data_IF_459939973976
#
_entry.id   IF_459939973976
#
_cell.length_a   1.000
_cell.length_b   1.000
_cell.length_c   1.000
_cell.angle_alpha   90.00
_cell.angle_beta   90.00
_cell.angle_gamma   90.00
#
_symmetry.space_group_name_H-M   'P 1'
#
loop_
_entity.id
_entity.type
_entity.pdbx_description
1 polymer ?
#
# COMPACT_ATOMS: atom_id res chain seq x y z
N UNK A 1 -4.71 -2.35 21.02
CA UNK A 1 -3.45 -2.67 21.66
C UNK A 1 -2.45 -1.66 22.09
N UNK A 2 -2.56 -0.32 21.33
CA UNK A 2 -2.00 0.79 21.82
C UNK A 2 -1.93 1.20 23.04
N UNK A 3 -3.06 1.36 23.58
CA UNK A 3 -3.21 1.42 25.07
C UNK A 3 -2.45 0.65 26.11
N UNK A 4 -2.60 -0.82 25.97
CA UNK A 4 -2.16 -1.83 26.28
C UNK A 4 -0.70 -1.71 26.58
N UNK A 5 -0.14 -1.12 25.25
CA UNK A 5 0.97 -0.99 25.53
C UNK A 5 1.95 0.09 26.23
N UNK A 6 1.41 1.35 26.11
CA UNK A 6 1.64 2.29 26.83
C UNK A 6 0.96 2.10 28.37
N UNK A 7 0.16 1.28 28.49
CA UNK A 7 -0.09 0.66 30.00
C UNK A 7 1.13 0.39 30.36
N UNK A 8 2.16 -0.76 29.90
CA UNK A 8 2.96 -1.69 30.09
C UNK A 8 4.41 -0.52 30.64
N UNK A 9 4.88 0.62 29.51
CA UNK A 9 5.52 1.37 29.72
C UNK A 9 5.61 2.39 31.12
N UNK A 10 4.29 2.74 31.20
CA UNK A 10 3.90 3.23 32.46
C UNK A 10 3.91 2.72 33.89
N UNK A 11 3.52 1.12 33.60
CA UNK A 11 3.75 0.42 34.88
C UNK A 11 5.16 -0.57 34.64
N UNK A 12 6.14 -0.10 34.18
CA UNK A 12 7.22 -0.73 33.91
C UNK A 12 8.22 -0.98 35.72
N UNK A 13 8.78 -1.97 36.20
CA UNK A 13 9.30 -2.21 37.40
C UNK A 13 10.57 -1.43 37.47
N UNK A 14 11.35 -0.90 36.30
CA UNK A 14 12.77 -0.35 36.26
C UNK A 14 12.70 0.53 34.68
N UNK A 15 14.01 1.34 34.90
CA UNK A 15 14.51 1.95 33.65
C UNK A 15 14.46 1.11 32.44
N UNK A 16 15.33 -0.24 32.81
CA UNK A 16 15.67 -1.45 31.89
C UNK A 16 14.34 -1.99 30.89
N UNK A 17 13.20 -2.41 32.28
CA UNK A 17 12.30 -2.80 31.25
C UNK A 17 11.53 -1.84 30.50
N UNK A 18 11.47 -0.54 31.22
CA UNK A 18 10.91 0.26 30.34
C UNK A 18 11.32 0.96 29.06
N UNK A 19 12.58 1.01 29.29
CA UNK A 19 13.42 0.82 27.48
C UNK A 19 12.75 -0.21 26.66
N UNK A 20 12.81 -1.12 27.10
CA UNK A 20 12.66 -2.29 26.47
C UNK A 20 11.43 -2.46 26.02
N UNK A 21 10.51 -2.20 26.99
CA UNK A 21 8.67 -1.96 26.04
C UNK A 21 8.80 -0.93 25.12
N UNK A 22 9.46 0.49 25.45
CA UNK A 22 9.86 1.42 24.56
C UNK A 22 10.23 1.01 23.11
N UNK A 23 10.97 0.30 23.05
CA UNK A 23 12.03 0.24 21.62
C UNK A 23 10.48 -1.10 21.34
N UNK A 24 10.38 -1.45 21.79
CA UNK A 24 9.69 -2.93 21.25
C UNK A 24 8.01 -2.69 20.91
N UNK A 25 7.68 -1.20 21.69
CA UNK A 25 6.37 -1.08 21.08
C UNK A 25 6.57 -0.31 19.51
N UNK A 26 7.89 0.79 19.83
CA UNK A 26 8.37 1.15 18.37
C UNK A 26 8.56 0.79 17.33
N UNK A 27 8.78 -0.20 17.77
CA UNK A 27 9.32 -1.16 16.47
C UNK A 27 8.18 -2.00 15.86
N UNK A 28 7.14 -2.56 16.91
CA UNK A 28 5.97 -2.66 16.45
C UNK A 28 5.30 -1.88 15.57
N UNK A 29 5.35 -0.69 16.11
CA UNK A 29 4.61 0.15 15.11
C UNK A 29 5.16 0.23 13.56
N UNK A 30 6.30 0.82 13.87
CA UNK A 30 7.21 0.22 12.44
C UNK A 30 6.93 -0.72 11.57
N UNK A 31 7.02 -1.86 12.41
CA UNK A 31 6.88 -3.04 11.57
C UNK A 31 5.31 -3.78 11.37
N UNK A 32 4.43 -2.81 11.83
CA UNK A 32 2.78 -2.91 11.47
C UNK A 32 2.79 -2.07 10.72
N UNK A 33 3.08 -1.03 10.56
CA UNK A 33 2.52 0.77 9.76
C UNK A 33 3.42 0.77 7.96
N UNK A 34 4.81 0.87 9.03
CA UNK A 34 5.75 1.44 7.61
C UNK A 34 6.33 0.31 6.92
N UNK A 35 7.17 -0.29 7.68
CA UNK A 35 7.85 -1.79 7.11
C UNK A 35 6.62 -1.87 5.49
N UNK A 36 5.43 -2.58 5.56
CA UNK A 36 4.79 -3.43 4.74
C UNK A 36 4.51 -2.47 3.59
N UNK A 37 4.82 -1.18 3.73
CA UNK A 37 4.43 0.28 2.76
C UNK A 37 5.26 -0.09 1.39
N UNK A 38 7.05 -0.08 2.57
CA UNK A 38 8.23 -0.29 1.89
C UNK A 38 8.72 -1.90 1.15
N UNK A 39 7.87 -2.74 1.54
CA UNK A 39 8.25 -4.47 1.30
C UNK A 39 7.18 -4.03 -0.14
N UNK A 40 5.83 -3.81 0.00
CA UNK A 40 5.30 -3.93 -0.88
C UNK A 40 5.58 -2.87 -2.33
N UNK A 41 6.11 -2.13 -2.00
CA UNK A 41 6.77 -1.04 -3.21
C UNK A 41 8.08 -2.28 -3.66
N UNK A 42 8.78 -2.68 -2.74
CA UNK A 42 10.01 -2.98 -2.81
C UNK A 42 9.87 -4.50 -4.12
N UNK A 43 8.47 -5.25 -3.61
CA UNK A 43 8.02 -6.59 -4.25
C UNK A 43 7.22 -6.02 -5.55
N UNK A 44 6.60 -4.70 -5.82
CA UNK A 44 6.36 -4.74 -6.95
C UNK A 44 7.34 -4.34 -7.90
N UNK A 45 8.44 -3.33 -7.58
CA UNK A 45 9.33 -2.99 -8.47
C UNK A 45 10.18 -3.78 -8.95
N UNK A 46 10.22 -4.73 -8.10
CA UNK A 46 11.44 -6.24 -8.51
C UNK A 46 10.49 -7.26 -9.44
N UNK A 47 9.30 -7.75 -8.93
CA UNK A 47 8.57 -8.54 -9.92
C UNK A 47 7.60 -7.57 -11.05
N UNK A 48 7.84 -6.34 -11.13
CA UNK A 48 7.61 -6.05 -12.07
C UNK A 48 8.55 -5.65 -13.93
N UNK A 49 9.73 -5.53 -12.60
CA UNK A 49 10.95 -5.97 -13.78
C UNK A 49 11.34 -7.51 -13.94
N UNK A 50 11.38 -8.31 -13.26
CA UNK A 50 11.58 -9.59 -13.43
C UNK A 50 10.07 -10.09 -14.36
N UNK A 51 9.04 -10.05 -14.29
CA UNK A 51 7.75 -10.31 -15.34
C UNK A 51 7.45 -9.33 -16.21
N UNK A 52 8.07 -8.18 -16.41
CA UNK A 52 7.72 -7.12 -17.40
C UNK A 52 6.29 -6.88 -17.36
N UNK A 53 6.05 -6.45 -16.66
CA UNK A 53 4.13 -6.55 -16.33
C UNK A 53 4.20 -5.62 -15.60
N UNK A 54 3.69 -4.23 -15.62
CA UNK A 54 2.94 -3.33 -15.00
C UNK A 54 1.99 -3.54 -13.95
N UNK A 55 2.36 -3.78 -12.21
CA UNK A 55 1.74 -4.09 -11.13
C UNK A 55 1.26 -2.99 -10.31
N UNK A 56 1.56 -1.96 -11.10
CA UNK A 56 1.32 -0.85 -9.69
C UNK A 56 -0.31 -0.71 -9.86
N UNK A 57 -0.75 -1.09 -10.42
CA UNK A 57 -2.69 -0.87 -10.24
C UNK A 57 -3.18 -1.73 -9.39
N UNK A 58 -4.11 -1.31 -8.56
CA UNK A 58 -4.81 -2.10 -7.65
C UNK A 58 -5.68 -3.46 -8.24
N UNK A 59 -5.73 -4.43 -7.29
CA UNK A 59 -6.11 -5.87 -7.59
C UNK A 59 -7.43 -6.10 -8.39
N UNK A 60 -8.04 -5.31 -7.26
CA UNK A 60 -9.80 -5.02 -7.89
C UNK A 60 -9.63 -4.04 -9.45
N UNK A 61 -8.94 -3.35 -9.81
CA UNK A 61 -9.16 -2.75 -10.53
C UNK A 61 -8.95 -4.16 -12.00
N UNK A 62 -7.26 -4.16 -11.76
CA UNK A 62 -7.11 -5.48 -12.88
C UNK A 62 -7.82 -6.83 -13.13
N UNK A 63 -8.90 -7.01 -12.60
CA UNK A 63 -9.90 -8.21 -12.14
C UNK A 63 -11.51 -7.98 -12.43
N UNK A 64 -11.50 -6.39 -12.57
CA UNK A 64 -13.12 -5.54 -13.40
C UNK A 64 -12.43 -5.82 -14.76
N UNK A 65 -13.53 -6.60 -15.35
CA UNK A 65 -13.79 -7.33 -16.86
C UNK A 65 -13.91 -6.26 -17.95
N UNK A 66 -14.71 -5.63 -17.35
CA UNK A 66 -15.00 -4.16 -17.85
C UNK A 66 -13.58 -3.12 -18.24
N UNK A 67 -13.03 -2.75 -17.42
CA UNK A 67 -12.27 -2.15 -17.12
C UNK A 67 -11.17 -2.40 -18.39
N UNK A 68 -10.95 -3.60 -18.56
CA UNK A 68 -10.11 -4.75 -19.30
C UNK A 68 -10.80 -4.52 -20.40
N UNK A 69 -11.69 -4.90 -20.99
CA UNK A 69 -12.45 -4.45 -22.22
C UNK A 69 -12.22 -3.43 -23.16
N UNK A 70 -12.32 -2.34 -21.81
CA UNK A 70 -12.54 -1.06 -21.94
C UNK A 70 -11.21 -0.58 -22.75
N UNK A 71 -10.17 -1.31 -22.02
CA UNK A 71 -8.69 -0.89 -23.01
C UNK A 71 -8.37 -1.51 -24.18
N UNK A 72 -9.05 -3.01 -24.19
CA UNK A 72 -8.63 -3.57 -25.27
C UNK A 72 -9.26 -3.11 -26.17
N UNK A 73 -10.86 -2.67 -26.39
CA UNK A 73 -11.18 -1.85 -27.20
C UNK A 73 -11.01 -0.34 -27.42
N UNK A 74 -10.03 0.48 -26.89
CA UNK A 74 -9.65 1.54 -26.60
C UNK A 74 -10.33 2.68 -26.34
N UNK A 75 -11.95 2.29 -25.82
CA UNK A 75 -12.53 2.95 -25.58
C UNK A 75 -12.42 3.78 -23.90
N UNK A 76 -11.33 3.04 -23.15
CA UNK A 76 -10.92 4.30 -22.12
C UNK A 76 -9.98 5.55 -22.37
N UNK A 77 -10.60 6.67 -22.40
CA UNK A 77 -10.59 8.18 -22.74
C UNK A 77 -9.76 8.24 -21.41
N UNK A 78 -8.56 8.01 -21.48
CA UNK A 78 -7.42 8.97 -19.75
C UNK A 78 -7.01 10.52 -20.48
N UNK A 79 -7.45 11.43 -19.81
CA UNK A 79 -6.88 12.99 -19.78
C UNK A 79 -5.29 12.71 -20.01
N UNK A 80 -4.88 13.58 -20.45
CA UNK A 80 -3.23 13.87 -20.28
C UNK A 80 -2.95 14.61 -19.30
N UNK A 81 -3.72 16.23 -19.38
CA UNK A 81 -3.77 17.06 -18.70
C UNK A 81 -4.86 17.31 -18.26
N UNK A 82 -4.85 18.34 -17.13
CA UNK A 82 -6.75 19.42 -16.81
C UNK A 82 -7.29 18.28 -16.05
N UNK A 83 -6.70 17.65 -15.45
CA UNK A 83 -7.66 16.51 -14.44
C UNK A 83 -9.21 16.76 -14.00
N UNK A 84 -8.82 18.44 -13.55
CA UNK A 84 -9.58 18.60 -12.25
C UNK A 84 -11.15 19.21 -13.14
N UNK A 85 -10.72 19.79 -14.21
CA UNK A 85 -11.22 20.14 -15.48
C UNK A 85 -11.97 18.87 -16.53
N UNK A 86 -11.87 18.15 -16.69
CA UNK A 86 -12.11 16.93 -17.25
C UNK A 86 -13.09 16.32 -16.22
N UNK A 87 -12.44 16.03 -15.07
CA UNK A 87 -13.63 15.45 -13.86
C UNK A 87 -15.11 16.18 -14.07
N UNK A 88 -14.90 17.41 -13.93
CA UNK A 88 -15.93 18.40 -13.81
C UNK A 88 -16.86 18.36 -15.00
N UNK A 89 -16.58 18.07 -16.41
CA UNK A 89 -16.92 18.29 -17.42
C UNK A 89 -17.60 16.92 -17.58
N UNK A 90 -17.09 15.44 -17.27
CA UNK A 90 -17.19 14.16 -17.38
C UNK A 90 -17.60 13.51 -16.22
N UNK A 91 -18.15 13.97 -15.26
CA UNK A 91 -18.44 13.34 -14.18
C UNK A 91 -19.11 11.97 -13.63
N UNK A 92 -19.80 11.26 -15.04
CA UNK A 92 -20.23 10.10 -15.10
C UNK A 92 -19.38 9.03 -16.05
N UNK A 93 -17.86 9.91 -16.71
CA UNK A 93 -17.18 8.98 -16.88
C UNK A 93 -16.96 7.91 -16.57
N UNK A 94 -16.29 6.58 -17.08
CA UNK A 94 -15.47 5.87 -16.05
C UNK A 94 -14.35 6.01 -15.66
N UNK A 95 -13.55 6.96 -16.31
CA UNK A 95 -12.62 7.99 -15.16
C UNK A 95 -13.18 8.52 -14.09
N UNK A 96 -13.62 9.29 -14.38
CA UNK A 96 -14.71 10.00 -12.79
C UNK A 96 -14.91 9.32 -12.05
N UNK A 97 -15.56 7.83 -12.32
CA UNK A 97 -15.69 7.14 -11.26
C UNK A 97 -14.67 6.07 -10.84
N UNK A 98 -13.61 6.17 -11.51
CA UNK A 98 -12.62 5.43 -11.08
C UNK A 98 -11.63 6.69 -9.92
N UNK A 99 -11.50 7.83 -10.05
CA UNK A 99 -11.12 9.04 -9.19
C UNK A 99 -11.99 8.93 -8.36
N UNK A 100 -13.39 9.08 -8.31
CA UNK A 100 -14.12 8.64 -7.04
C UNK A 100 -13.59 7.99 -6.18
N UNK A 101 -13.28 6.82 -6.71
CA UNK A 101 -12.86 5.20 -5.84
C UNK A 101 -11.93 5.14 -5.46
N UNK A 102 -11.08 5.58 -6.09
CA UNK A 102 -9.34 5.30 -5.56
C UNK A 102 -8.88 6.45 -5.40
N UNK A 103 -9.25 7.54 -5.61
CA UNK A 103 -8.77 9.61 -5.81
C UNK A 103 -9.40 10.19 -4.34
N UNK A 104 -10.35 9.15 -4.20
CA UNK A 104 -11.31 10.13 -3.29
C UNK A 104 -12.02 11.42 -3.71
N UNK A 105 -12.26 11.29 -4.88
CA UNK A 105 -13.08 12.63 -5.48
C UNK A 105 -14.23 12.22 -5.20
N UNK A 106 -15.34 13.36 -4.48
CA UNK A 106 -16.30 12.92 -4.16
C UNK A 106 -17.48 14.17 -5.32
N UNK A 107 -18.70 13.57 -5.25
CA UNK A 107 -19.58 14.21 -6.34
C UNK A 107 -20.77 14.43 -5.35
N UNK A 108 -21.37 15.48 -5.72
CA UNK A 108 -23.06 15.59 -5.22
C UNK A 108 -23.95 14.44 -6.00
N UNK A 109 -24.65 14.77 -5.19
CA UNK A 109 -26.17 14.00 -6.32
C UNK A 109 -26.58 14.11 -7.38
N UNK A 110 -26.39 15.48 -7.89
CA UNK A 110 -26.35 16.16 -9.56
C UNK A 110 -24.92 15.93 -10.00
N UNK A 111 -24.05 15.45 -9.22
CA UNK A 111 -23.05 15.06 -9.94
C UNK A 111 -22.04 15.96 -10.40
N UNK A 112 -22.16 17.31 -9.74
CA UNK A 112 -21.23 17.97 -9.47
C UNK A 112 -20.07 17.88 -8.28
N UNK A 113 -18.81 18.30 -8.76
CA UNK A 113 -18.01 17.90 -7.29
C UNK A 113 -18.32 18.38 -6.44
N UNK A 114 -18.19 18.00 -5.33
CA UNK A 114 -18.17 18.61 -3.87
C UNK A 114 -17.55 19.54 -3.75
N UNK A 115 -17.59 20.99 -3.74
CA UNK A 115 -16.52 22.52 -3.29
C UNK A 115 -15.98 22.11 -2.02
N UNK A 116 -16.36 21.60 -1.02
CA UNK A 116 -15.99 21.66 0.20
C UNK A 116 -15.10 20.53 0.42
N UNK A 117 -14.92 19.45 -0.43
CA UNK A 117 -13.97 18.24 0.00
C UNK A 117 -12.48 18.79 -1.04
N UNK A 118 -11.18 18.66 -0.56
CA UNK A 118 -10.27 18.57 -0.78
C UNK A 118 -10.01 17.80 -1.87
N UNK A 119 -9.26 17.97 -3.30
CA UNK A 119 -8.85 17.28 -4.14
C UNK A 119 -7.42 17.35 -4.24
N UNK A 120 -6.93 16.39 -4.31
CA UNK A 120 -5.36 15.78 -4.38
C UNK A 120 -5.06 15.99 -5.80
N UNK A 121 -5.09 16.71 -7.11
CA UNK A 121 -4.60 16.70 -7.84
C UNK A 121 -2.70 15.83 -8.46
N UNK A 122 -2.10 15.81 -7.07
CA UNK A 122 -1.01 15.39 -7.98
C UNK A 122 -1.63 13.29 -7.53
N UNK A 123 -2.23 13.06 -6.69
CA UNK A 123 -2.52 11.70 -6.54
C UNK A 123 -3.57 11.46 -7.68
N UNK A 124 -4.35 12.60 -8.01
CA UNK A 124 -5.18 12.03 -9.39
C UNK A 124 -4.09 12.00 -10.22
N UNK A 125 -3.18 12.63 -11.04
CA UNK A 125 -2.19 12.80 -11.83
C UNK A 125 -1.70 11.11 -12.00
N UNK A 126 -0.72 11.45 -10.72
CA UNK A 126 -0.43 9.98 -10.60
C UNK A 126 -0.85 8.36 -10.65
N UNK A 127 -2.31 8.58 -9.95
CA UNK A 127 -3.33 7.48 -10.62
C UNK A 127 -3.67 7.19 -12.06
N UNK A 128 -3.55 8.28 -12.63
CA UNK A 128 -4.07 8.60 -14.32
C UNK A 128 -2.43 8.03 -15.07
N UNK A 129 -1.58 8.30 -14.87
CA UNK A 129 -0.04 8.41 -15.06
C UNK A 129 0.34 6.63 -14.90
N UNK A 130 -0.44 6.01 -13.76
CA UNK A 130 -0.55 5.00 -13.97
C UNK A 130 -1.48 3.63 -14.44
N UNK A 131 -2.63 4.35 -14.81
CA UNK A 131 -3.75 3.37 -15.93
C UNK A 131 -2.84 3.94 -17.52
N UNK A 132 -2.35 5.22 -17.40
CA UNK A 132 -2.06 5.44 -19.23
C UNK A 132 -1.09 4.16 -19.31
N UNK A 133 0.31 4.06 -18.38
CA UNK A 133 1.20 3.28 -18.63
C UNK A 133 0.99 1.45 -18.39
N UNK A 134 -0.27 1.48 -17.77
CA UNK A 134 -0.43 0.16 -17.99
C UNK A 134 -1.84 -0.07 -19.07
N UNK A 135 -2.09 0.88 -19.60
CA UNK A 135 -2.96 0.85 -20.90
C UNK A 135 -2.20 0.41 -22.29
N UNK A 136 -1.08 1.28 -22.43
CA UNK A 136 -0.40 1.50 -23.44
C UNK A 136 0.82 -0.34 -22.85
N UNK A 137 1.10 -0.51 -21.93
CA UNK A 137 2.12 -1.73 -21.91
C UNK A 137 1.23 -2.74 -22.29
N UNK A 138 -0.20 -3.02 -21.89
CA UNK A 138 -1.34 -4.55 -22.12
C UNK A 138 -1.75 -3.95 -23.47
N UNK A 139 -1.73 -2.84 -24.10
CA UNK A 139 -2.21 -3.01 -25.90
C UNK A 139 -1.03 -3.58 -26.78
N UNK A 140 0.54 -2.75 -26.18
CA UNK A 140 1.69 -3.03 -26.95
C UNK A 140 2.29 -5.13 -26.75
N UNK A 141 1.54 -5.82 -25.67
CA UNK A 141 1.37 -6.86 -25.28
C UNK A 141 0.99 -7.95 -26.44
N UNK A 142 -0.11 -7.13 -27.33
CA UNK A 142 -0.87 -8.62 -27.83
C UNK A 142 -2.17 -9.15 -27.61
N UNK A 143 -2.14 -9.43 -26.37
CA UNK A 143 -2.62 -9.74 -25.41
C UNK A 143 -3.18 -9.33 -24.02
N UNK A 144 -4.29 -8.24 -24.82
CA UNK A 144 -4.64 -7.47 -22.91
C UNK A 144 -5.02 -8.31 -21.72
N UNK A 145 -6.14 -9.47 -22.00
CA UNK A 145 -6.88 -10.26 -21.21
C UNK A 145 -5.37 -10.70 -20.48
N UNK A 146 -4.30 -11.57 -21.42
CA UNK A 146 -3.25 -12.08 -21.10
C UNK A 146 -2.48 -11.31 -20.17
N UNK A 147 -2.22 -10.51 -20.44
CA UNK A 147 -1.28 -8.94 -19.95
C UNK A 147 -2.48 -8.77 -18.21
N UNK A 148 -3.17 -8.74 -18.26
CA UNK A 148 -4.02 -8.24 -17.04
C UNK A 148 -4.25 -9.16 -16.39
N UNK A 149 -4.95 -10.49 -16.63
CA UNK A 149 -4.50 -11.83 -15.78
C UNK A 149 -3.07 -11.62 -15.66
N UNK A 150 -2.25 -11.79 -16.06
CA UNK A 150 -1.07 -11.81 -15.40
C UNK A 150 -0.13 -10.97 -14.76
N UNK A 151 -0.67 -9.59 -14.45
CA UNK A 151 -0.33 -8.65 -13.97
C UNK A 151 -1.10 -8.83 -12.46
N UNK A 152 -2.53 -9.30 -12.20
CA UNK A 152 -2.95 -9.61 -11.67
C UNK A 152 -2.38 -10.56 -10.48
N UNK A 153 -2.30 -11.59 -11.03
CA UNK A 153 -1.72 -12.72 -10.22
C UNK A 153 -0.35 -12.76 -9.75
N UNK A 154 0.94 -11.72 -10.22
CA UNK A 154 1.87 -11.42 -10.19
C UNK A 154 1.76 -9.98 -8.89
N UNK A 155 0.73 -9.64 -8.74
CA UNK A 155 0.19 -8.65 -7.77
C UNK A 155 -0.19 -9.71 -6.70
N UNK A 156 -1.20 -10.07 -6.66
CA UNK A 156 -2.20 -11.22 -6.03
C UNK A 156 -1.06 -11.94 -5.05
N UNK A 157 0.63 -12.90 -5.51
CA UNK A 157 1.66 -12.91 -5.03
C UNK A 157 2.25 -12.20 -4.30
N UNK A 158 2.55 -10.85 -4.50
CA UNK A 158 3.12 -10.21 -3.85
C UNK A 158 2.51 -9.43 -2.82
N UNK A 159 1.20 -9.77 -2.77
CA UNK A 159 0.45 -9.32 -1.05
C UNK A 159 0.85 -10.34 -0.74
N UNK A 160 0.80 -11.64 -0.96
CA UNK A 160 0.70 -12.83 0.01
C UNK A 160 2.16 -12.93 0.47
N UNK A 161 3.44 -12.33 -0.03
CA UNK A 161 4.47 -12.42 -0.28
C UNK A 161 4.51 -10.85 1.16
N UNK A 162 4.19 -10.22 0.92
CA UNK A 162 4.62 -8.78 1.78
C UNK A 162 3.99 -9.15 3.26
N UNK A 163 2.23 -10.02 3.39
CA UNK A 163 1.82 -10.46 4.21
C UNK A 163 2.57 -11.46 4.94
N UNK A 164 3.52 -12.38 4.52
CA UNK A 164 4.15 -13.42 4.65
C UNK A 164 5.55 -12.80 5.58
N UNK A 165 6.48 -12.05 4.63
CA UNK A 165 8.01 -11.30 5.15
C UNK A 165 7.30 -10.53 6.13
N UNK A 166 5.94 -9.51 6.44
CA UNK A 166 5.76 -8.95 7.45
C UNK A 166 5.31 -9.61 8.36
N UNK A 167 4.68 -10.76 8.38
CA UNK A 167 4.82 -11.41 9.51
C UNK A 167 5.84 -12.29 10.68
N UNK A 168 6.84 -13.10 9.45
CA UNK A 168 8.09 -13.46 9.34
C UNK A 168 8.91 -12.48 10.41
N UNK A 169 8.87 -11.28 10.23
CA UNK A 169 10.12 -9.90 11.05
C UNK A 169 8.62 -9.43 12.47
N UNK A 170 7.59 -9.56 12.56
CA UNK A 170 7.22 -9.54 13.68
C UNK A 170 7.50 -10.84 14.75
N UNK A 171 7.31 -11.81 14.23
CA UNK A 171 7.15 -13.32 15.08
C UNK A 171 8.42 -13.73 15.27
N UNK A 172 9.39 -13.80 14.30
CA UNK A 172 11.03 -13.82 14.47
C UNK A 172 12.06 -13.26 14.63
N UNK A 173 11.93 -11.91 13.86
CA UNK A 173 13.11 -10.78 14.14
C UNK A 173 12.74 -10.48 14.79
N UNK A 174 11.90 -9.27 15.12
CA UNK A 174 12.05 -8.64 16.60
C UNK A 174 11.88 -9.33 17.79
N UNK A 175 11.37 -10.17 18.29
CA UNK A 175 11.89 -11.22 19.61
C UNK A 175 13.62 -11.53 19.92
N UNK A 176 13.80 -11.79 18.38
CA UNK A 176 15.39 -12.28 18.45
C UNK A 176 16.40 -10.40 18.65
N UNK A 177 16.04 -9.68 17.72
CA UNK A 177 16.39 -8.37 18.04
C UNK A 177 16.70 -7.66 19.22
N UNK A 178 15.04 -7.63 19.68
CA UNK A 178 14.68 -7.53 21.24
C UNK A 178 15.69 -7.74 22.23
N UNK A 179 15.46 -9.53 22.28
CA UNK A 179 16.86 -10.29 22.86
C UNK A 179 18.80 -9.43 22.84
N UNK A 180 18.66 -9.62 21.48
CA UNK A 180 20.13 -9.34 21.25
C UNK A 180 20.29 -7.52 22.30
N UNK A 181 19.37 -6.76 21.80
CA UNK A 181 19.48 -5.47 22.22
C UNK A 181 19.86 -5.29 24.01
N UNK A 182 18.91 -6.09 24.30
CA UNK A 182 18.65 -6.53 26.10
C UNK A 182 19.94 -6.98 26.53
N UNK A 183 20.58 -8.06 26.09
CA UNK A 183 21.87 -8.57 26.51
C UNK A 183 23.05 -7.54 26.05
N UNK A 184 22.89 -7.06 24.86
CA UNK A 184 24.03 -5.74 24.56
C UNK A 184 24.17 -4.75 25.81
N UNK A 185 22.54 -4.06 26.71
CA UNK A 185 22.41 -3.19 27.21
C UNK A 185 22.56 -3.16 28.90
N UNK A 186 21.99 -4.41 29.48
CA UNK A 186 21.94 -5.10 30.33
C UNK A 186 23.05 -6.09 31.22
N UNK A 187 23.74 -6.31 29.68
CA UNK A 187 25.06 -7.65 30.37
C UNK A 187 24.73 -8.92 30.93
N UNK A 188 23.21 -8.97 30.94
CA UNK A 188 22.14 -10.21 30.98
C UNK A 188 21.24 -10.36 30.33
N UNK A 189 20.91 -12.09 30.36
CA UNK A 189 20.01 -12.50 29.43
C UNK A 189 18.56 -12.68 30.52
N UNK A 190 18.59 -12.73 31.77
CA UNK A 190 17.97 -12.21 32.29
C UNK A 190 16.27 -11.35 32.17
N UNK A 191 15.31 -11.58 32.46
CA UNK A 191 14.23 -10.29 31.96
C UNK A 191 14.37 -8.94 32.74
N UNK A 192 13.89 -8.14 32.32
CA UNK A 192 14.98 -6.69 32.67
C UNK A 192 13.71 -6.51 33.89
N UNK A 193 12.20 -7.06 34.11
CA UNK A 193 11.70 -7.17 35.46
C UNK A 193 11.72 -7.52 36.33
N UNK A 194 13.15 -8.54 36.05
CA UNK A 194 13.52 -9.16 37.25
C UNK A 194 15.11 -8.99 38.09
N UNK A 195 15.47 -7.83 37.31
CA UNK A 195 16.73 -7.13 37.58
C UNK A 195 16.33 -6.27 38.43
N UNK A 196 17.17 -6.28 39.80
CA UNK A 196 17.49 -5.20 40.78
C UNK A 196 18.08 -4.12 40.03
#
# INVERSE_FOLDING_TARGET
>A
DGGLTIGRVGTARNKYEKMENGFKMSMMMFLNFIAPIWIAKGLDNLSGKLFNTNVNLDPMLLADKQFVKEIKDGSLQIPESNYIEYLDKNPDSKISKLCEKYCGVKYLKNRVRDPREFVDEKKIGKFLDELRKFSKEAAASGNVDKYAKKALKVKSANILANVGISSFLLAAVLPKVTFILRKKVTGSDAEPGLMA
#
